data_IF_778938149142
#
_entry.id   IF_778938149142
#
_cell.length_a   1.000
_cell.length_b   1.000
_cell.length_c   1.000
_cell.angle_alpha   90.00
_cell.angle_beta   90.00
_cell.angle_gamma   90.00
#
_symmetry.space_group_name_H-M   'P 1'
#
loop_
_entity.id
_entity.type
_entity.pdbx_description
1 polymer ?
#
# COMPACT_ATOMS: atom_id res chain seq x y z
N UNK A 1 -8.76 0.56 -17.65
CA UNK A 1 -8.26 1.61 -17.22
C UNK A 1 -8.39 2.96 -16.97
N UNK A 2 -9.18 3.43 -16.37
CA UNK A 2 -9.68 4.82 -15.83
C UNK A 2 -8.72 5.93 -16.16
N UNK A 3 -8.85 6.89 -17.01
CA UNK A 3 -7.86 7.55 -17.20
C UNK A 3 -6.72 8.15 -15.84
N UNK A 4 -7.55 8.43 -15.15
CA UNK A 4 -6.86 9.15 -13.58
C UNK A 4 -6.05 8.00 -12.95
N UNK A 5 -6.49 6.59 -13.01
CA UNK A 5 -5.88 5.29 -12.25
C UNK A 5 -4.47 5.40 -13.20
N UNK A 6 -4.71 5.43 -14.48
CA UNK A 6 -3.52 5.23 -15.57
C UNK A 6 -2.48 6.75 -15.25
N UNK A 7 -3.09 7.79 -14.66
CA UNK A 7 -2.40 8.68 -14.75
C UNK A 7 -1.00 9.10 -13.63
N UNK A 8 -2.21 8.03 -12.01
CA UNK A 8 -1.29 7.73 -11.62
C UNK A 8 -0.21 6.56 -11.35
N UNK A 9 -0.81 5.77 -11.82
CA UNK A 9 -0.44 4.49 -11.62
C UNK A 9 0.82 3.99 -12.86
N UNK A 10 0.39 4.73 -14.11
CA UNK A 10 1.70 5.00 -15.41
C UNK A 10 2.83 6.28 -15.20
N UNK A 11 1.93 7.35 -14.98
CA UNK A 11 3.01 8.44 -14.88
C UNK A 11 3.15 9.21 -13.71
N UNK A 12 3.45 8.44 -12.45
CA UNK A 12 3.65 8.49 -11.33
C UNK A 12 2.82 10.12 -10.92
N UNK A 13 1.90 10.87 -11.26
CA UNK A 13 1.06 11.95 -10.57
C UNK A 13 0.47 12.13 -9.43
N UNK A 14 1.58 12.12 -8.56
CA UNK A 14 1.40 12.62 -7.43
C UNK A 14 0.23 13.47 -6.97
N UNK A 15 0.15 14.51 -7.60
CA UNK A 15 -0.63 15.91 -7.76
C UNK A 15 -1.81 15.25 -7.72
N UNK A 16 -1.87 14.56 -8.70
CA UNK A 16 -3.22 13.92 -9.12
C UNK A 16 -4.06 12.60 -8.31
N UNK A 17 -2.91 12.15 -7.77
CA UNK A 17 -3.46 10.87 -6.80
C UNK A 17 -4.98 11.53 -5.43
N UNK A 18 -4.54 12.14 -5.26
CA UNK A 18 -5.95 12.97 -4.48
C UNK A 18 -7.40 12.56 -5.00
N UNK A 19 -7.28 13.06 -6.25
CA UNK A 19 -8.54 12.84 -7.09
C UNK A 19 -9.18 10.97 -7.13
N UNK A 20 -8.14 10.34 -6.85
CA UNK A 20 -8.57 8.80 -6.83
C UNK A 20 -9.99 8.51 -5.82
N UNK A 21 -9.73 9.21 -5.09
CA UNK A 21 -11.12 9.25 -4.37
C UNK A 21 -12.35 9.61 -4.17
N UNK A 22 -12.32 10.63 -5.14
CA UNK A 22 -13.55 10.51 -6.36
C UNK A 22 -14.47 9.81 -7.54
N UNK A 23 -13.37 8.81 -7.40
CA UNK A 23 -14.22 7.62 -8.06
C UNK A 23 -15.04 6.88 -7.90
N UNK A 24 -15.74 6.28 -8.68
CA UNK A 24 -16.68 5.13 -7.83
C UNK A 24 -15.96 4.30 -7.41
N UNK A 25 -16.47 3.20 -6.68
CA UNK A 25 -15.97 1.63 -6.32
C UNK A 25 -16.08 1.01 -7.32
N UNK A 26 -16.96 1.24 -7.98
CA UNK A 26 -17.32 0.12 -9.27
C UNK A 26 -16.30 0.75 -9.92
N UNK A 27 -15.95 1.82 -10.50
CA UNK A 27 -14.65 1.78 -11.05
C UNK A 27 -13.25 1.40 -11.53
N UNK A 28 -13.16 1.75 -9.84
CA UNK A 28 -11.73 1.15 -9.21
C UNK A 28 -11.83 -0.32 -9.34
N UNK A 29 -13.24 -1.14 -8.78
CA UNK A 29 -13.11 -2.36 -8.64
C UNK A 29 -12.56 -3.03 -10.45
N UNK A 30 -13.51 -2.77 -11.24
CA UNK A 30 -13.34 -3.04 -12.76
C UNK A 30 -12.01 -2.90 -13.53
N UNK A 31 -10.86 -1.93 -12.84
CA UNK A 31 -9.30 -2.06 -13.37
C UNK A 31 -8.79 -2.81 -12.34
N UNK A 32 -9.11 -3.14 -11.27
CA UNK A 32 -8.54 -3.84 -10.42
C UNK A 32 -7.39 -5.03 -10.86
N UNK A 33 -7.45 -5.66 -12.17
CA UNK A 33 -6.51 -6.67 -11.92
C UNK A 33 -5.02 -5.71 -12.61
N UNK A 34 -6.13 -4.92 -13.83
CA UNK A 34 -4.77 -4.10 -14.08
C UNK A 34 -4.04 -3.20 -13.07
N UNK A 35 -4.77 -3.06 -12.42
CA UNK A 35 -3.86 -1.64 -11.46
C UNK A 35 -3.13 -3.08 -10.34
N UNK A 36 -3.32 -3.68 -9.84
CA UNK A 36 -2.38 -4.67 -9.43
C UNK A 36 -1.12 -5.26 -10.15
N UNK A 37 -1.30 -5.39 -11.07
CA UNK A 37 -0.37 -5.86 -12.70
C UNK A 37 0.34 -4.52 -12.56
N UNK A 38 -0.04 -2.90 -12.52
CA UNK A 38 1.05 -2.12 -12.56
C UNK A 38 1.87 -2.18 -11.49
N UNK A 39 0.87 -2.10 -10.14
CA UNK A 39 1.94 -1.98 -8.79
C UNK A 39 2.73 -3.02 -8.24
N UNK A 40 2.82 -4.06 -9.64
CA UNK A 40 3.82 -4.86 -9.08
C UNK A 40 5.15 -4.63 -10.23
N UNK A 41 4.70 -4.09 -11.57
CA UNK A 41 6.13 -3.31 -12.26
C UNK A 41 6.37 -2.82 -11.41
N UNK A 42 5.84 -1.25 -10.43
CA UNK A 42 6.32 -0.29 -10.05
C UNK A 42 7.09 -1.16 -9.03
N UNK A 43 6.60 -2.01 -7.72
CA UNK A 43 7.62 -2.81 -7.11
C UNK A 43 9.06 -3.15 -7.51
N UNK A 44 8.92 -3.57 -8.76
CA UNK A 44 9.84 -4.33 -9.30
C UNK A 44 10.93 -3.44 -10.01
N UNK A 45 10.76 -2.15 -9.79
CA UNK A 45 11.40 -1.16 -10.50
C UNK A 45 12.51 -1.33 -9.64
N UNK A 46 13.56 -1.14 -10.26
CA UNK A 46 15.47 -0.97 -9.59
C UNK A 46 15.05 0.12 -9.09
N UNK A 47 15.52 0.47 -7.57
CA UNK A 47 15.73 1.59 -6.95
C UNK A 47 14.38 1.91 -6.15
N UNK A 48 13.29 1.34 -6.88
CA UNK A 48 12.23 1.52 -5.70
C UNK A 48 12.12 2.17 -4.17
N UNK A 49 13.29 1.23 -4.06
CA UNK A 49 13.29 1.83 -2.05
C UNK A 49 13.71 3.55 -1.69
N UNK A 50 14.78 3.86 -2.70
CA UNK A 50 14.66 4.98 -3.04
C UNK A 50 14.07 6.11 -3.76
N UNK A 51 12.79 5.59 -4.25
CA UNK A 51 12.09 6.40 -5.18
C UNK A 51 10.77 6.74 -4.30
N UNK A 52 10.95 7.96 -3.48
CA UNK A 52 9.80 8.29 -2.59
C UNK A 52 8.63 8.55 -3.35
N UNK A 53 8.85 8.97 -4.64
CA UNK A 53 7.43 9.49 -5.90
C UNK A 53 6.72 8.13 -5.69
N UNK A 54 7.42 7.11 -6.16
CA UNK A 54 6.97 5.24 -6.22
C UNK A 54 5.78 5.05 -5.45
N UNK A 55 6.78 5.15 -4.25
CA UNK A 55 6.07 4.47 -2.66
C UNK A 55 4.98 5.63 -2.56
N UNK A 56 4.90 6.51 -2.56
CA UNK A 56 3.68 7.60 -2.37
C UNK A 56 2.60 7.08 -2.92
N UNK A 57 3.15 6.70 -4.38
CA UNK A 57 1.68 6.43 -5.55
C UNK A 57 1.14 5.31 -5.44
N UNK A 58 2.71 4.11 -4.96
CA UNK A 58 1.81 2.69 -4.25
C UNK A 58 0.85 3.18 -3.23
N UNK A 59 1.04 3.76 -2.15
CA UNK A 59 0.23 4.07 -0.59
C UNK A 59 -0.81 4.41 -1.74
N UNK A 60 -1.32 5.67 -2.30
CA UNK A 60 -2.20 6.06 -2.17
C UNK A 60 -3.85 5.08 -3.50
N UNK A 61 -2.72 4.47 -3.82
CA UNK A 61 -3.50 3.89 -5.17
C UNK A 61 -4.41 2.07 -3.98
N UNK A 62 -3.31 1.78 -3.48
CA UNK A 62 -3.27 0.50 -2.40
C UNK A 62 -4.93 0.45 -1.40
N UNK A 63 -4.46 1.99 -0.85
CA UNK A 63 -5.54 2.65 0.19
C UNK A 63 -6.54 2.87 -1.00
N UNK A 64 -6.95 3.19 -2.06
CA UNK A 64 -7.94 3.85 -2.74
C UNK A 64 -8.50 2.11 -2.90
N UNK A 65 -8.30 1.26 -3.66
CA UNK A 65 -8.38 -0.14 -3.93
C UNK A 65 -8.88 -0.90 -2.49
N UNK A 66 -8.36 -0.78 -1.66
CA UNK A 66 -8.57 -0.78 -0.93
C UNK A 66 -9.97 -1.15 0.21
N UNK A 67 -10.02 0.73 -0.39
CA UNK A 67 -11.30 1.31 0.27
C UNK A 67 -12.31 1.00 -0.99
N UNK A 68 -12.06 0.57 -1.68
CA UNK A 68 -13.46 -0.16 -2.86
C UNK A 68 -13.84 -0.76 -2.73
N UNK A 69 -12.45 -2.51 -2.35
CA UNK A 69 -13.56 -3.59 -2.16
C UNK A 69 -14.21 -3.55 -0.89
N UNK A 70 -13.41 -2.99 -0.08
CA UNK A 70 -14.84 -2.96 1.06
C UNK A 70 -16.02 -2.59 1.38
N UNK A 71 -16.03 -1.11 0.03
CA UNK A 71 -17.40 -0.87 -0.07
C UNK A 71 -18.35 -1.82 -0.69
N UNK A 72 -17.55 -2.61 -1.33
CA UNK A 72 -18.29 -3.21 -2.65
C UNK A 72 -18.47 -4.37 -1.87
N UNK A 73 -18.12 -5.48 -1.12
CA UNK A 73 -18.18 -6.17 -0.29
C UNK A 73 -17.59 -7.19 -0.56
N UNK A 74 -16.48 -7.33 -2.13
CA UNK A 74 -15.77 -8.45 -3.11
C UNK A 74 -14.67 -8.55 -2.30
N UNK A 75 -14.51 -8.65 -1.22
CA UNK A 75 -13.46 -9.22 -0.40
C UNK A 75 -12.70 -10.68 -0.90
N UNK A 76 -13.63 -11.69 -0.83
CA UNK A 76 -13.28 -12.75 -0.90
C UNK A 76 -12.62 -13.17 -2.27
N UNK A 77 -13.38 -12.09 -3.43
CA UNK A 77 -13.10 -12.06 -4.76
C UNK A 77 -11.36 -11.74 -5.04
N UNK A 78 -11.35 -10.94 -4.17
CA UNK A 78 -9.58 -10.23 -4.53
C UNK A 78 -9.00 -10.53 -3.65
N UNK A 79 -8.41 -11.02 -2.09
CA UNK A 79 -8.25 -11.29 -1.14
C UNK A 79 -6.75 -11.95 -1.32
N UNK A 80 -6.80 -12.99 -2.40
CA UNK A 80 -5.51 -13.35 -2.44
C UNK A 80 -4.93 -12.85 -3.97
N UNK A 81 -5.52 -11.79 -4.94
CA UNK A 81 -4.84 -11.41 -5.64
C UNK A 81 -3.95 -10.18 -4.82
N UNK A 82 -4.38 -9.48 -3.84
CA UNK A 82 -4.18 -8.45 -2.93
C UNK A 82 -3.31 -8.94 -2.15
N UNK A 83 -3.41 -9.90 -1.39
CA UNK A 83 -1.91 -10.91 -0.35
C UNK A 83 -0.47 -10.86 -1.39
N UNK A 84 -0.97 -11.29 -2.75
CA UNK A 84 -0.15 -12.02 -3.57
C UNK A 84 0.73 -10.07 -4.17
N UNK A 85 -0.18 -9.28 -4.08
CA UNK A 85 0.63 -7.98 -4.31
C UNK A 85 1.11 -7.48 -3.12
N UNK A 86 0.91 -7.67 -2.18
CA UNK A 86 1.60 -7.06 -0.88
C UNK A 86 2.69 -8.27 -0.71
N UNK A 87 2.72 -9.01 -0.56
CA UNK A 87 3.91 -10.70 -0.32
C UNK A 87 5.09 -10.03 -1.23
N UNK A 88 4.93 -9.87 -2.89
CA UNK A 88 5.78 -8.78 -3.63
C UNK A 88 6.37 -7.68 -2.90
N UNK A 89 5.53 -7.15 -2.33
CA UNK A 89 6.35 -6.07 -1.71
C UNK A 89 6.99 -5.99 -0.15
N UNK A 90 6.68 -7.17 0.30
CA UNK A 90 7.38 -7.40 1.44
C UNK A 90 8.79 -8.30 0.80
N UNK A 91 8.99 -8.52 -0.43
CA UNK A 91 10.66 -8.98 -0.96
C UNK A 91 11.51 -7.94 -0.70
N UNK A 92 11.68 -6.57 -0.47
CA UNK A 92 12.05 -5.38 -0.63
C UNK A 92 12.43 -5.22 0.57
N UNK A 93 13.59 -4.75 1.00
CA UNK A 93 14.24 -4.40 2.45
C UNK A 93 13.26 -3.12 2.82
N UNK A 94 12.88 -3.44 4.29
CA UNK A 94 12.13 -2.73 5.63
C UNK A 94 13.20 -2.13 6.19
N UNK A 95 13.03 -0.55 5.70
CA UNK A 95 14.41 0.24 7.02
C UNK A 95 13.18 1.57 7.49
N UNK A 96 13.58 1.38 8.96
CA UNK A 96 13.18 2.66 9.60
C UNK A 96 14.16 3.81 10.15
N UNK A 97 13.89 4.24 10.20
CA UNK A 97 14.71 5.50 10.69
C UNK A 97 14.39 5.55 12.62
N UNK A 98 15.64 5.33 13.06
CA UNK A 98 15.45 5.35 14.22
C UNK A 98 15.79 7.42 15.04
N UNK A 99 15.35 7.01 16.16
CA UNK A 99 15.50 8.62 16.75
C UNK A 99 16.73 9.23 17.15
N UNK A 100 17.20 8.59 16.50
CA UNK A 100 19.21 8.88 16.36
C UNK A 100 19.38 9.52 14.73
N UNK A 101 18.59 9.13 13.78
CA UNK A 101 18.38 9.35 12.39
C UNK A 101 19.58 8.17 11.60
N UNK A 102 19.26 7.15 12.25
CA UNK A 102 19.98 5.70 11.75
C UNK A 102 18.67 5.01 10.86
N UNK A 103 18.94 4.69 9.71
CA UNK A 103 18.47 3.39 9.16
C UNK A 103 18.53 1.99 9.58
N UNK A 104 17.78 1.87 10.58
CA UNK A 104 17.51 0.40 10.53
C UNK A 104 16.96 -0.64 9.98
N UNK A 105 17.34 -1.92 9.18
CA UNK A 105 16.98 -2.69 8.53
C UNK A 105 16.34 -3.76 9.44
N UNK A 106 14.93 -3.97 9.03
CA UNK A 106 13.97 -4.33 9.56
C UNK A 106 14.01 -6.41 9.52
N UNK A 107 14.17 -7.17 9.20
CA UNK A 107 14.16 -8.51 9.26
C UNK A 107 13.33 -9.07 9.05
N UNK A 108 11.83 -8.75 9.24
CA UNK A 108 10.48 -9.35 8.78
C UNK A 108 9.11 -8.41 9.66
N UNK A 109 7.94 -8.33 8.71
CA UNK A 109 7.03 -7.14 9.31
C UNK A 109 6.43 -7.22 10.98
N UNK A 110 6.69 -8.44 11.69
CA UNK A 110 6.48 -9.16 13.44
C UNK A 110 7.36 -7.94 13.76
N UNK A 111 8.58 -7.64 13.60
CA UNK A 111 9.36 -6.74 14.32
C UNK A 111 8.93 -5.26 14.00
N UNK A 112 8.58 -4.97 12.83
CA UNK A 112 7.45 -3.76 12.71
C UNK A 112 6.45 -3.41 13.42
N UNK A 113 5.29 -4.75 13.26
CA UNK A 113 4.45 -4.56 14.08
C UNK A 113 5.02 -4.08 15.76
N UNK A 114 5.37 -5.04 16.34
CA UNK A 114 5.92 -5.06 17.73
C UNK A 114 7.05 -3.43 17.62
N UNK A 115 7.31 -2.65 17.63
CA UNK A 115 7.62 -1.00 17.25
C UNK A 115 6.27 -0.27 17.51
N UNK A 116 5.64 -0.49 16.32
CA UNK A 116 4.51 0.30 16.07
C UNK A 116 3.73 0.04 17.44
N UNK A 117 3.12 -0.96 17.68
CA UNK A 117 2.48 -1.20 18.92
C UNK A 117 3.45 -0.95 20.46
N UNK A 118 4.09 -0.45 20.78
CA UNK A 118 5.52 -0.05 21.75
C UNK A 118 5.28 1.44 21.82
N UNK A 119 4.46 2.07 20.97
CA UNK A 119 4.20 3.46 21.42
C UNK A 119 5.33 4.41 21.61
N UNK A 120 6.53 3.76 21.60
CA UNK A 120 7.92 4.59 20.84
C UNK A 120 7.77 4.48 20.04
N UNK A 121 7.87 5.72 18.87
CA UNK A 121 8.33 5.93 17.93
C UNK A 121 7.92 7.54 17.01
N UNK A 122 8.96 7.92 16.97
CA UNK A 122 8.77 9.29 16.06
C UNK A 122 9.43 9.34 14.87
N UNK A 123 9.54 7.62 14.34
CA UNK A 123 10.18 6.79 13.48
C UNK A 123 9.36 6.70 11.78
N UNK A 124 10.08 8.20 11.23
CA UNK A 124 9.80 8.14 9.75
C UNK A 124 9.93 6.75 9.08
N UNK A 125 8.72 6.07 8.47
CA UNK A 125 9.24 4.60 7.85
C UNK A 125 9.79 4.94 6.95
N UNK A 126 11.00 4.89 6.07
CA UNK A 126 11.95 5.19 4.98
C UNK A 126 10.70 4.15 4.04
N UNK A 127 10.60 2.74 3.95
CA UNK A 127 10.23 1.92 2.79
C UNK A 127 8.24 1.94 3.34
N UNK A 128 8.23 2.64 2.90
CA UNK A 128 6.74 3.24 3.03
C UNK A 128 6.10 1.86 2.71
N UNK A 129 5.90 1.08 1.68
CA UNK A 129 5.00 -0.08 1.01
C UNK A 129 4.81 -1.01 2.29
N UNK A 130 5.99 -1.71 3.46
CA UNK A 130 5.13 -2.11 4.40
C UNK A 130 4.35 -1.64 5.40
N UNK A 131 4.35 0.05 5.32
CA UNK A 131 3.38 0.84 6.33
C UNK A 131 1.77 0.77 5.33
N UNK A 132 1.99 0.73 4.47
CA UNK A 132 0.74 0.43 3.57
C UNK A 132 -0.08 -0.90 3.52
N UNK A 133 1.08 -2.20 3.74
CA UNK A 133 0.16 -3.10 4.16
C UNK A 133 -0.45 -3.29 5.57
N UNK A 134 0.37 -2.93 6.38
CA UNK A 134 0.17 -2.77 7.73
C UNK A 134 -1.23 -1.45 7.98
N UNK A 135 -1.69 -0.48 6.96
CA UNK A 135 -2.30 0.70 7.55
C UNK A 135 -3.98 -0.45 7.03
N UNK A 136 -3.37 -1.25 5.77
CA UNK A 136 -4.76 -1.65 5.26
C UNK A 136 -5.03 -3.42 6.44
N UNK A 137 -3.87 -3.63 6.85
CA UNK A 137 -4.20 -4.76 7.52
C UNK A 137 -4.80 -4.79 8.64
N UNK A 138 -4.10 -3.33 9.32
CA UNK A 138 -5.11 -2.72 10.84
C UNK A 138 -6.53 -2.37 10.08
N UNK A 139 -6.63 -1.65 8.99
CA UNK A 139 -7.76 -0.37 8.80
C UNK A 139 -8.96 -1.64 8.24
N UNK A 140 -8.40 -2.59 7.78
CA UNK A 140 -9.57 -3.83 7.12
C UNK A 140 -9.39 -5.02 8.32
N UNK A 141 -8.91 -5.34 8.90
CA UNK A 141 -8.99 -6.49 9.83
C UNK A 141 -9.47 -5.78 11.22
N UNK A 142 -9.47 -4.51 11.66
CA UNK A 142 -9.97 -4.10 13.00
C UNK A 142 -11.53 -4.26 12.76
N UNK A 143 -12.17 -3.54 10.91
CA UNK A 143 -13.53 -3.21 10.82
C UNK A 143 -13.88 -5.06 10.87
N UNK A 144 -13.66 -5.81 9.84
CA UNK A 144 -13.46 -7.05 9.46
C UNK A 144 -14.05 -7.67 11.21
N UNK A 145 -13.02 -7.47 12.34
CA UNK A 145 -13.52 -8.14 13.62
C UNK A 145 -14.34 -7.01 14.15
N UNK A 146 -15.11 -6.13 13.89
CA UNK A 146 -15.89 -5.35 14.92
C UNK A 146 -17.54 -5.51 14.31
N UNK A 147 -17.45 -5.70 12.70
CA UNK A 147 -18.57 -6.17 12.07
C UNK A 147 -19.07 -7.81 12.61
N UNK A 148 -18.49 -8.82 13.14
CA UNK A 148 -18.31 -10.01 13.41
C UNK A 148 -18.89 -10.03 14.99
#
# INVERSE_FOLDING_TARGET
MHPLMTSVLAQRQLNAAGQLFTLSDYDVITDLHTAFSRLKEIFNTPRYVERRVDQSVVEIVIARIAAAIRETGCIETYSAELVDVLDSCLRHPMTVLNSEGEYIRLSNVTTFCGIEKSGICSFEVVTKPVCVAKIILNRFFLNLLLLG
#
